data_IF_832410080175
#
_entry.id   IF_832410080175
#
_cell.length_a   1.000
_cell.length_b   1.000
_cell.length_c   1.000
_cell.angle_alpha   90.00
_cell.angle_beta   90.00
_cell.angle_gamma   90.00
#
_symmetry.space_group_name_H-M   'P 1'
#
loop_
_entity.id
_entity.type
_entity.pdbx_description
1 polymer ?
#
# COMPACT_ATOMS: atom_id res chain seq x y z
N UNK A 1 -27.98 16.39 -10.85
CA UNK A 1 -27.81 17.39 -9.74
C UNK A 1 -27.57 16.49 -8.80
N UNK A 2 -27.10 15.04 -8.54
CA UNK A 2 -27.34 13.92 -7.66
C UNK A 2 -26.34 13.22 -6.95
N UNK A 3 -25.46 13.43 -7.37
CA UNK A 3 -24.05 12.57 -7.38
C UNK A 3 -23.13 12.58 -6.05
N UNK A 4 -23.24 13.53 -4.98
CA UNK A 4 -22.86 13.53 -3.81
C UNK A 4 -23.22 13.78 -2.55
N UNK A 5 -25.11 12.84 -2.06
CA UNK A 5 -25.28 12.92 -1.25
C UNK A 5 -25.50 11.31 -0.43
N UNK A 6 -25.00 10.55 -0.96
CA UNK A 6 -25.42 9.00 -0.20
C UNK A 6 -24.22 8.19 0.42
N UNK A 7 -22.50 8.83 -0.27
CA UNK A 7 -21.87 7.84 0.66
C UNK A 7 -21.43 8.50 1.73
N UNK A 8 -22.21 9.13 2.53
CA UNK A 8 -21.68 9.52 4.08
C UNK A 8 -22.47 9.19 5.09
N UNK A 9 -23.45 7.96 4.87
CA UNK A 9 -24.28 7.14 5.85
C UNK A 9 -24.11 5.96 5.94
N UNK A 10 -22.76 5.11 5.52
CA UNK A 10 -22.50 4.21 5.60
C UNK A 10 -21.19 3.80 6.41
N UNK A 11 -20.62 5.09 6.12
CA UNK A 11 -19.30 4.78 7.72
C UNK A 11 -19.61 4.16 9.05
N UNK A 12 -19.47 3.31 8.85
CA UNK A 12 -19.40 1.98 10.23
C UNK A 12 -19.15 2.93 11.70
N UNK A 13 -20.50 2.88 12.24
CA UNK A 13 -20.43 3.77 13.94
C UNK A 13 -19.16 3.08 14.74
N UNK A 14 -18.29 3.92 15.43
CA UNK A 14 -16.91 3.95 15.79
C UNK A 14 -17.10 2.64 16.60
N UNK A 15 -16.13 1.65 16.37
CA UNK A 15 -16.01 0.71 17.22
C UNK A 15 -15.19 1.36 18.78
N UNK A 16 -15.72 1.27 19.37
CA UNK A 16 -15.22 2.46 20.70
C UNK A 16 -13.97 2.04 20.78
N UNK A 17 -13.49 3.23 20.67
CA UNK A 17 -11.97 3.40 21.02
C UNK A 17 -11.48 3.35 22.71
N UNK A 18 -10.82 2.26 22.99
CA UNK A 18 -10.12 2.35 23.83
C UNK A 18 -9.34 3.25 23.93
N UNK A 19 -9.00 4.37 24.81
CA UNK A 19 -8.12 5.75 24.78
C UNK A 19 -6.46 5.03 24.57
N UNK A 20 -6.22 5.35 23.64
CA UNK A 20 -4.92 5.30 22.71
C UNK A 20 -4.32 4.77 21.26
N UNK A 21 -6.00 4.34 20.87
CA UNK A 21 -5.91 3.47 19.81
C UNK A 21 -6.16 4.47 18.47
N UNK A 22 -4.60 4.86 17.88
CA UNK A 22 -4.92 5.09 16.28
C UNK A 22 -5.77 4.19 15.55
N UNK A 23 -7.03 5.37 14.99
CA UNK A 23 -8.56 4.89 14.57
C UNK A 23 -7.75 4.81 12.78
N UNK A 24 -8.37 3.51 12.21
CA UNK A 24 -8.20 3.04 10.85
C UNK A 24 -8.64 4.31 10.05
N UNK A 25 -7.48 4.86 9.13
CA UNK A 25 -7.88 5.76 8.65
C UNK A 25 -8.89 5.11 7.30
N UNK A 26 -9.94 6.05 6.81
CA UNK A 26 -10.73 6.23 5.27
C UNK A 26 -10.24 5.60 4.26
N UNK A 27 -10.50 5.23 2.96
CA UNK A 27 -10.20 4.53 2.10
C UNK A 27 -9.30 6.11 1.56
N UNK A 28 -10.32 6.95 1.17
CA UNK A 28 -9.36 8.22 0.26
C UNK A 28 -8.46 8.74 0.81
N UNK A 29 -7.95 9.20 2.39
CA UNK A 29 -6.89 9.10 3.02
C UNK A 29 -5.82 8.24 3.12
N UNK A 30 -6.29 6.92 3.27
CA UNK A 30 -5.44 5.58 2.99
C UNK A 30 -4.39 5.57 1.51
N UNK A 31 -5.22 5.75 0.78
CA UNK A 31 -5.07 5.74 -0.75
C UNK A 31 -3.78 7.29 -1.10
N UNK A 32 -4.02 8.21 -0.44
CA UNK A 32 -3.53 9.19 -0.54
C UNK A 32 -2.62 9.55 0.14
N UNK A 33 -2.31 8.41 1.04
CA UNK A 33 -0.98 8.04 2.13
C UNK A 33 -0.26 7.28 0.81
N UNK A 34 -0.91 5.99 0.86
CA UNK A 34 -0.14 5.10 -0.78
C UNK A 34 0.83 5.93 -1.62
N UNK A 35 -0.15 7.06 -2.42
CA UNK A 35 0.25 7.28 -3.21
C UNK A 35 1.83 8.09 -3.27
N UNK A 36 1.50 8.95 -1.63
CA UNK A 36 2.66 10.04 -1.52
C UNK A 36 3.59 9.10 -0.88
N UNK A 37 3.51 7.97 -0.44
CA UNK A 37 5.10 7.50 -0.52
C UNK A 37 5.22 6.52 -1.33
N UNK A 38 4.75 6.40 -2.43
CA UNK A 38 5.18 6.18 -4.05
C UNK A 38 6.03 6.51 -4.70
N UNK A 39 5.03 7.76 -4.50
CA UNK A 39 5.96 9.28 -5.33
C UNK A 39 7.58 9.44 -4.36
N UNK A 40 7.69 9.09 -2.90
CA UNK A 40 8.86 9.61 -2.15
C UNK A 40 9.78 8.51 -2.35
N UNK A 41 8.97 6.90 -2.66
CA UNK A 41 10.37 5.39 -2.74
C UNK A 41 10.78 6.42 -4.46
N UNK A 42 9.36 6.66 -5.58
CA UNK A 42 10.30 7.08 -7.20
C UNK A 42 11.53 7.73 -6.76
N UNK A 43 11.58 8.72 -5.99
CA UNK A 43 12.55 10.02 -5.65
C UNK A 43 13.49 9.54 -4.77
N UNK A 44 13.20 8.74 -3.90
CA UNK A 44 14.46 8.75 -3.24
C UNK A 44 15.44 7.04 -2.75
N UNK A 45 14.51 6.27 -3.71
CA UNK A 45 14.74 4.73 -3.99
C UNK A 45 14.29 4.04 -2.66
N UNK A 46 14.12 5.02 -1.35
CA UNK A 46 13.63 3.65 -0.40
C UNK A 46 12.05 3.17 -0.65
N UNK A 47 11.98 1.46 -0.73
CA UNK A 47 10.90 1.42 -0.61
C UNK A 47 10.03 0.99 0.97
N UNK A 48 8.74 0.37 0.05
CA UNK A 48 8.21 0.88 1.22
C UNK A 48 7.05 -0.62 0.94
N UNK A 49 6.47 -0.93 2.15
CA UNK A 49 5.77 -2.82 2.05
C UNK A 49 3.92 -1.50 2.53
N UNK A 50 2.92 -2.69 2.08
CA UNK A 50 1.76 -2.70 2.09
C UNK A 50 1.54 -4.40 2.39
N UNK A 51 0.64 -4.43 3.77
CA UNK A 51 0.48 -5.74 3.76
C UNK A 51 -1.20 -5.33 3.95
N UNK A 52 -2.49 -6.22 3.07
CA UNK A 52 -3.30 -6.47 3.06
C UNK A 52 -4.52 -6.89 3.55
N UNK A 53 -5.08 -6.80 4.99
CA UNK A 53 -5.74 -8.39 5.02
C UNK A 53 -7.48 -8.34 4.86
N UNK A 54 -7.65 -9.25 4.27
CA UNK A 54 -9.30 -9.57 4.01
C UNK A 54 -10.39 -9.71 5.05
N UNK A 55 -10.61 -8.50 5.33
CA UNK A 55 -12.11 -8.41 6.15
C UNK A 55 -13.13 -7.83 5.64
N UNK A 56 -13.93 -9.39 5.31
CA UNK A 56 -15.33 -9.14 4.56
C UNK A 56 -16.27 -8.88 5.66
N UNK A 57 -17.54 -8.26 4.74
CA UNK A 57 -18.79 -8.05 5.66
C UNK A 57 -19.02 -8.92 6.55
N UNK A 58 -19.03 -10.36 6.39
CA UNK A 58 -19.51 -11.14 6.57
C UNK A 58 -19.08 -11.30 7.89
N UNK A 59 -17.93 -11.33 7.90
CA UNK A 59 -16.51 -11.81 9.28
C UNK A 59 -15.91 -10.60 9.77
N UNK A 60 -16.36 -9.44 9.48
CA UNK A 60 -16.24 -8.40 10.99
C UNK A 60 -16.47 -8.74 11.83
N UNK A 61 -17.28 -9.44 12.24
CA UNK A 61 -17.18 -9.75 13.46
C UNK A 61 -16.71 -10.89 13.95
N UNK A 62 -15.60 -11.71 13.02
CA UNK A 62 -14.91 -12.88 13.48
C UNK A 62 -13.87 -12.18 14.69
N UNK A 63 -13.92 -13.21 15.84
CA UNK A 63 -12.82 -13.28 17.05
C UNK A 63 -11.85 -12.62 16.32
N UNK A 64 -11.03 -13.57 15.02
CA UNK A 64 -9.82 -13.25 14.64
C UNK A 64 -9.80 -11.76 14.20
N UNK A 65 -10.45 -11.11 13.69
CA UNK A 65 -10.64 -9.68 12.96
C UNK A 65 -10.85 -9.01 13.88
N UNK A 66 -11.32 -9.20 15.06
CA UNK A 66 -11.21 -8.00 16.41
C UNK A 66 -10.53 -7.97 16.93
N UNK A 67 -9.87 -9.10 17.07
CA UNK A 67 -8.38 -9.26 17.74
C UNK A 67 -7.44 -8.57 16.82
N UNK A 68 -7.04 -8.67 15.97
CA UNK A 68 -6.48 -7.82 14.51
C UNK A 68 -6.05 -6.40 14.97
N UNK A 69 -7.93 -5.74 15.17
CA UNK A 69 -7.72 -4.45 14.78
C UNK A 69 -7.63 -3.71 16.53
N UNK A 70 -7.49 -4.66 17.08
CA UNK A 70 -7.46 -4.14 18.94
C UNK A 70 -5.70 -4.56 18.88
N UNK A 71 -5.00 -5.48 18.08
CA UNK A 71 -3.70 -5.28 18.70
C UNK A 71 -2.88 -4.41 17.64
N UNK A 72 -3.22 -4.06 16.53
CA UNK A 72 -2.29 -3.76 15.58
C UNK A 72 -1.92 -2.10 16.13
N UNK A 73 -3.06 -1.41 16.39
CA UNK A 73 -2.07 0.13 17.26
C UNK A 73 -0.91 -0.38 17.89
N UNK A 74 -1.04 -1.21 18.54
CA UNK A 74 0.09 -0.96 19.67
C UNK A 74 1.03 -1.83 18.98
N UNK A 75 1.01 -2.40 17.53
CA UNK A 75 2.21 -3.04 17.03
C UNK A 75 2.94 -2.49 16.03
N UNK A 76 2.33 -1.20 15.32
CA UNK A 76 2.60 -0.57 14.44
C UNK A 76 3.52 0.61 14.80
N UNK A 77 4.19 1.12 14.28
CA UNK A 77 5.10 1.85 14.40
C UNK A 77 4.36 3.39 14.77
N UNK A 78 4.95 3.82 14.59
CA UNK A 78 4.79 5.73 14.69
C UNK A 78 4.38 6.46 13.57
N UNK A 79 5.18 6.09 12.33
CA UNK A 79 5.34 6.54 11.13
C UNK A 79 4.76 5.20 10.53
N UNK A 80 4.32 4.41 10.64
CA UNK A 80 3.61 3.67 10.14
C UNK A 80 2.01 3.86 9.74
N UNK A 81 1.17 3.76 8.83
CA UNK A 81 -0.24 4.33 8.58
C UNK A 81 -1.09 2.91 8.73
N UNK A 82 -2.16 2.59 9.07
CA UNK A 82 -2.96 1.73 8.53
C UNK A 82 -4.64 2.14 8.38
N UNK A 83 -5.27 1.59 6.99
CA UNK A 83 -6.42 2.33 6.62
C UNK A 83 -7.29 1.19 5.81
N UNK A 84 -8.28 1.79 5.13
CA UNK A 84 -9.00 0.65 4.56
C UNK A 84 -8.70 0.90 3.06
N UNK A 85 -8.47 0.13 2.47
CA UNK A 85 -8.05 0.11 0.78
C UNK A 85 -9.19 -0.12 -0.19
N UNK A 86 -10.13 -0.67 0.42
CA UNK A 86 -11.51 -1.34 -0.42
C UNK A 86 -13.14 -1.44 0.73
N UNK A 87 -13.75 -1.91 0.43
CA UNK A 87 -15.03 -2.28 1.32
C UNK A 87 -15.08 -3.61 2.35
N UNK A 88 -13.96 -4.31 1.64
CA UNK A 88 -13.42 -5.74 2.27
C UNK A 88 -12.16 -5.63 2.46
N UNK A 89 -11.44 -4.82 2.63
CA UNK A 89 -9.73 -5.18 3.19
C UNK A 89 -9.47 -3.46 3.52
N UNK A 90 -8.19 -4.14 4.94
CA UNK A 90 -7.56 -3.38 5.60
C UNK A 90 -6.23 -3.53 5.14
N UNK A 91 -5.30 -2.37 4.86
CA UNK A 91 -4.11 -1.74 4.64
C UNK A 91 -3.38 -1.90 6.08
N UNK A 92 -2.02 -2.09 5.72
CA UNK A 92 -1.13 -1.45 6.72
C UNK A 92 0.22 -1.33 6.11
N UNK A 93 0.44 -0.04 5.70
CA UNK A 93 1.76 0.56 4.64
C UNK A 93 2.87 0.77 5.88
N UNK A 94 3.72 0.20 6.28
CA UNK A 94 4.93 -0.14 6.32
C UNK A 94 6.29 0.83 5.45
N UNK A 95 6.43 2.12 6.08
CA UNK A 95 7.54 2.93 5.58
C UNK A 95 8.66 2.31 5.91
N UNK A 96 10.07 2.56 4.75
CA UNK A 96 11.07 1.84 4.58
C UNK A 96 11.55 0.13 4.87
N UNK A 97 10.35 -0.37 4.79
CA UNK A 97 10.47 -1.83 5.35
C UNK A 97 10.32 -2.75 3.61
N UNK A 98 11.16 -3.67 3.47
CA UNK A 98 10.92 -5.03 2.83
C UNK A 98 9.79 -5.81 2.73
N UNK A 99 9.62 -6.32 1.79
CA UNK A 99 8.37 -7.70 1.47
C UNK A 99 9.00 -8.14 2.76
N UNK A 100 10.47 -9.04 2.89
CA UNK A 100 10.35 -10.09 3.67
C UNK A 100 10.56 -9.58 4.99
N UNK A 101 10.69 -8.63 5.27
CA UNK A 101 10.54 -7.81 6.68
C UNK A 101 9.25 -7.92 7.29
N UNK A 102 8.38 -7.09 5.99
CA UNK A 102 6.33 -6.92 6.41
C UNK A 102 6.49 -8.38 6.32
N UNK A 103 6.55 -9.68 6.29
CA UNK A 103 6.43 -11.10 6.28
C UNK A 103 6.21 -11.07 7.69
N UNK A 104 7.73 -11.03 8.13
CA UNK A 104 8.24 -11.62 9.39
C UNK A 104 7.07 -10.53 10.56
N UNK A 105 6.82 -9.68 9.77
CA UNK A 105 5.94 -8.53 11.09
C UNK A 105 4.50 -9.36 10.60
N UNK A 106 4.38 -9.63 9.59
CA UNK A 106 2.57 -9.90 9.84
C UNK A 106 2.62 -11.04 10.47
N UNK A 107 3.50 -12.69 10.39
CA UNK A 107 3.81 -13.88 11.54
C UNK A 107 3.75 -13.35 12.65
N UNK A 108 4.16 -12.53 12.69
CA UNK A 108 4.39 -12.23 14.30
C UNK A 108 3.31 -11.82 15.02
N UNK A 109 2.19 -10.76 14.13
CA UNK A 109 0.63 -10.41 14.34
C UNK A 109 -0.28 -11.98 14.32
N UNK A 110 0.24 -12.95 13.30
CA UNK A 110 -0.88 -14.15 12.88
C UNK A 110 -0.66 -14.82 14.48
N UNK A 111 0.49 -14.88 15.01
CA UNK A 111 1.24 -15.89 15.73
C UNK A 111 0.16 -15.37 16.98
N UNK A 112 0.18 -14.02 17.65
CA UNK A 112 -0.64 -13.70 18.12
C UNK A 112 -1.89 -13.60 18.59
N UNK A 113 -2.08 -13.75 16.96
CA UNK A 113 -4.46 -13.91 17.16
C UNK A 113 -4.20 -15.18 16.76
N UNK A 114 -3.68 -16.35 16.70
CA UNK A 114 -3.75 -17.70 16.15
C UNK A 114 -3.98 -18.36 17.64
N UNK A 115 -2.64 -17.72 18.77
CA UNK A 115 -2.71 -18.07 20.06
C UNK A 115 -4.42 -17.55 20.96
N UNK A 116 -5.00 -16.43 20.26
CA UNK A 116 -5.62 -15.86 21.46
C UNK A 116 -7.68 -16.43 20.47
N UNK A 117 -7.52 -16.70 19.11
CA UNK A 117 -8.65 -17.10 18.64
C UNK A 117 -8.40 -18.48 17.56
N UNK A 118 -7.58 -18.96 17.81
CA UNK A 118 -7.65 -20.48 16.90
C UNK A 118 -7.43 -19.83 15.53
N UNK A 119 -7.37 -18.95 14.58
CA UNK A 119 -7.32 -18.96 13.24
C UNK A 119 -6.91 -17.75 13.10
N UNK A 120 -6.01 -16.97 11.91
CA UNK A 120 -5.41 -15.96 11.68
C UNK A 120 -5.83 -15.14 10.18
N UNK A 121 -6.44 -14.10 9.89
CA UNK A 121 -6.90 -13.56 9.08
C UNK A 121 -5.97 -13.63 7.45
N UNK A 122 -6.69 -13.61 6.61
CA UNK A 122 -5.87 -14.35 5.47
C UNK A 122 -5.36 -12.63 5.44
N UNK A 123 -4.22 -12.57 4.21
CA UNK A 123 -3.54 -11.23 3.88
C UNK A 123 -2.16 -11.25 3.10
N UNK A 124 -2.18 -10.42 2.54
CA UNK A 124 -1.70 -10.02 0.92
C UNK A 124 -0.45 -9.68 1.35
N UNK A 125 1.13 -9.71 1.12
CA UNK A 125 1.96 -8.67 1.07
C UNK A 125 2.24 -8.02 -0.27
N UNK A 126 2.57 -6.49 -0.14
CA UNK A 126 3.01 -6.02 -1.51
C UNK A 126 4.44 -5.16 -1.23
N UNK A 127 5.20 -5.55 -2.12
CA UNK A 127 6.54 -4.46 -1.87
C UNK A 127 6.67 -3.62 -2.95
N UNK A 128 7.11 -2.30 -2.66
CA UNK A 128 7.25 -1.46 -3.51
C UNK A 128 8.80 -0.73 -3.42
N UNK A 129 9.52 -0.49 -4.52
CA UNK A 129 8.92 -0.53 -5.63
C UNK A 129 9.11 -2.36 -6.27
N UNK A 130 8.34 -2.79 -6.78
CA UNK A 130 8.10 -4.67 -7.46
C UNK A 130 9.34 -4.50 -7.21
N UNK A 131 10.19 -5.27 -6.74
CA UNK A 131 11.07 -6.38 -6.95
C UNK A 131 10.97 -7.24 -7.97
N UNK A 132 10.88 -7.08 -9.17
CA UNK A 132 11.28 -8.95 -10.23
C UNK A 132 12.02 -9.25 -9.96
N UNK A 133 12.26 -10.29 -8.66
CA UNK A 133 13.31 -10.84 -8.28
C UNK A 133 12.95 -11.40 -7.44
N UNK A 134 12.13 -13.31 -8.31
CA UNK A 134 12.34 -14.30 -7.16
C UNK A 134 11.07 -15.16 -7.15
N UNK A 135 9.96 -15.53 -8.45
CA UNK A 135 8.98 -16.53 -7.96
C UNK A 135 9.44 -18.13 -6.99
N UNK A 136 9.43 -17.86 -5.94
CA UNK A 136 9.85 -18.63 -5.16
C UNK A 136 8.86 -19.58 -4.26
N UNK A 137 8.36 -20.77 -4.86
CA UNK A 137 6.95 -21.64 -4.71
C UNK A 137 7.79 -22.16 -3.13
N UNK A 138 5.91 -21.81 -1.88
CA UNK A 138 6.70 -22.36 -0.40
C UNK A 138 6.69 -23.69 -0.74
N UNK A 139 7.79 -24.75 -0.26
CA UNK A 139 7.99 -26.06 -0.54
C UNK A 139 9.49 -25.92 -0.09
N UNK A 140 9.12 -26.60 1.14
CA UNK A 140 10.05 -27.19 1.93
C UNK A 140 11.30 -27.78 1.39
N UNK A 141 13.01 -27.12 2.21
CA UNK A 141 13.74 -27.71 2.79
C UNK A 141 15.11 -26.85 3.20
N UNK A 142 15.77 -26.93 4.43
CA UNK A 142 16.11 -26.16 5.74
C UNK A 142 17.65 -25.79 4.70
N UNK A 143 18.80 -25.12 5.64
CA UNK A 143 19.41 -24.30 5.26
C UNK A 143 20.74 -24.71 4.61
N UNK A 144 21.05 -24.02 3.19
CA UNK A 144 22.77 -23.77 3.09
C UNK A 144 22.59 -22.90 1.65
N UNK A 145 23.18 -21.68 1.22
CA UNK A 145 24.94 -21.60 1.00
C UNK A 145 24.84 -21.37 -0.62
N UNK A 146 25.33 -20.60 -1.31
CA UNK A 146 26.37 -20.34 -2.61
C UNK A 146 25.97 -20.05 -3.51
N UNK A 147 26.07 -18.63 -4.51
CA UNK A 147 26.16 -17.87 -5.38
C UNK A 147 26.90 -18.64 -6.64
N UNK A 148 26.06 -17.83 -7.68
CA UNK A 148 26.40 -17.99 -8.90
C UNK A 148 26.01 -18.57 -10.00
N UNK A 149 26.12 -18.21 -11.45
CA UNK A 149 25.30 -17.36 -12.22
C UNK A 149 24.84 -18.72 -13.54
N UNK A 150 24.19 -17.51 -14.39
CA UNK A 150 23.77 -17.42 -15.88
C UNK A 150 22.52 -18.58 -16.42
N UNK A 151 21.48 -17.74 -17.20
CA UNK A 151 21.52 -18.22 -19.16
C UNK A 151 19.97 -18.07 -19.10
N UNK A 152 20.06 -16.79 -19.97
CA UNK A 152 18.82 -16.62 -20.46
C UNK A 152 17.82 -17.70 -21.14
N UNK A 153 16.53 -17.61 -20.86
CA UNK A 153 15.65 -18.19 -21.90
C UNK A 153 14.05 -17.25 -22.08
N UNK A 154 13.81 -16.78 -22.99
CA UNK A 154 12.44 -16.06 -23.29
C UNK A 154 11.17 -17.41 -23.08
N UNK A 155 10.22 -17.03 -22.39
CA UNK A 155 8.58 -17.91 -22.41
C UNK A 155 7.71 -16.87 -22.02
N UNK A 156 7.31 -16.19 -23.32
CA UNK A 156 6.16 -15.52 -23.10
C UNK A 156 4.56 -15.99 -22.71
N UNK A 157 4.52 -15.91 -21.47
CA UNK A 157 3.41 -16.30 -20.77
C UNK A 157 2.48 -15.26 -20.52
N UNK A 158 1.49 -15.15 -21.09
CA UNK A 158 0.38 -13.93 -20.95
C UNK A 158 -0.77 -14.26 -19.92
N UNK A 159 -0.17 -13.58 -18.73
CA UNK A 159 -0.85 -13.69 -17.54
C UNK A 159 -1.95 -12.61 -17.28
N UNK A 160 -3.20 -13.62 -17.61
CA UNK A 160 -4.38 -12.66 -16.98
C UNK A 160 -4.38 -11.60 -16.00
N UNK A 161 -4.86 -10.51 -16.18
CA UNK A 161 -4.59 -9.42 -15.69
C UNK A 161 -5.99 -9.53 -14.77
N UNK A 162 -5.64 -9.86 -13.61
CA UNK A 162 -6.85 -10.07 -12.07
C UNK A 162 -7.09 -8.38 -12.02
N UNK A 163 -8.09 -8.12 -11.79
CA UNK A 163 -8.06 -5.71 -10.86
C UNK A 163 -7.81 -5.81 -9.86
N UNK A 164 -6.37 -6.65 -9.24
CA UNK A 164 -5.79 -6.80 -8.47
C UNK A 164 -4.24 -6.05 -8.09
N UNK A 165 -3.95 -5.41 -9.64
CA UNK A 165 -2.87 -4.55 -9.64
C UNK A 165 -3.33 -3.57 -9.54
N UNK A 166 -4.14 -2.62 -9.81
CA UNK A 166 -4.69 -1.55 -9.95
C UNK A 166 -4.18 -0.66 -8.52
N UNK A 167 -4.21 -1.13 -7.95
CA UNK A 167 -3.56 0.16 -6.60
C UNK A 167 -2.01 0.46 -6.71
N UNK A 168 -1.13 -0.63 -7.10
CA UNK A 168 0.07 -0.32 -7.43
C UNK A 168 0.33 0.04 -8.71
N UNK A 169 -0.34 -0.32 -9.53
CA UNK A 169 -0.17 0.04 -11.23
C UNK A 169 -0.27 1.25 -12.02
N UNK A 170 -1.53 1.81 -11.08
CA UNK A 170 -2.05 2.99 -11.29
C UNK A 170 -1.17 4.04 -11.26
N UNK A 171 0.14 3.88 -12.69
CA UNK A 171 0.87 5.14 -13.17
C UNK A 171 -0.22 6.09 -13.55
N UNK A 172 -0.43 7.09 -13.12
CA UNK A 172 -1.29 8.03 -13.08
C UNK A 172 0.31 9.15 -13.79
N UNK A 173 1.09 8.42 -15.07
CA UNK A 173 1.53 9.56 -15.59
C UNK A 173 0.86 10.69 -15.86
N UNK A 174 1.44 11.96 -15.32
CA UNK A 174 0.62 13.23 -15.45
C UNK A 174 0.17 13.19 -16.98
N UNK A 175 -0.69 14.00 -17.10
CA UNK A 175 -1.21 13.87 -18.49
C UNK A 175 0.41 14.82 -19.23
N UNK A 176 1.18 14.67 -20.27
CA UNK A 176 1.93 15.30 -20.73
C UNK A 176 1.56 16.85 -21.20
N UNK A 177 0.57 16.91 -21.55
CA UNK A 177 -0.39 18.35 -21.71
C UNK A 177 -0.38 19.21 -20.60
N UNK A 178 -0.29 18.80 -19.05
CA UNK A 178 -0.28 19.49 -17.72
C UNK A 178 1.32 19.94 -17.70
N UNK A 179 2.36 19.22 -18.15
CA UNK A 179 3.68 19.79 -18.13
C UNK A 179 4.04 21.14 -19.55
N UNK A 180 3.45 20.92 -20.37
CA UNK A 180 3.46 21.73 -21.86
C UNK A 180 3.03 23.04 -21.21
N UNK A 181 1.89 23.12 -20.24
CA UNK A 181 1.03 24.46 -19.88
C UNK A 181 1.96 25.10 -18.78
N UNK A 182 3.15 24.20 -18.49
CA UNK A 182 3.80 25.11 -17.35
C UNK A 182 4.86 25.65 -18.09
N UNK A 183 5.49 25.13 -18.83
CA UNK A 183 6.75 25.03 -19.49
C UNK A 183 6.16 26.25 -20.58
N UNK A 184 5.25 26.58 -21.59
CA UNK A 184 5.27 27.26 -22.15
C UNK A 184 4.90 28.71 -21.36
N UNK A 185 4.06 28.42 -20.28
CA UNK A 185 3.78 29.65 -19.54
C UNK A 185 5.27 30.51 -18.95
N UNK A 186 5.90 29.84 -18.36
CA UNK A 186 7.21 30.26 -17.88
C UNK A 186 8.22 30.81 -18.46
N UNK A 187 8.08 30.26 -20.52
CA UNK A 187 9.21 30.71 -20.92
C UNK A 187 8.15 32.01 -21.61
N UNK A 188 7.13 32.22 -21.90
CA UNK A 188 6.53 33.30 -21.83
C UNK A 188 6.68 34.51 -21.02
N UNK A 189 6.45 34.10 -19.94
CA UNK A 189 6.48 35.15 -19.25
C UNK A 189 8.10 35.86 -19.25
N UNK A 190 9.21 34.57 -18.94
CA UNK A 190 10.66 35.33 -19.22
C UNK A 190 11.15 36.50 -20.65
N UNK A 191 10.31 36.23 -21.62
CA UNK A 191 10.20 36.74 -23.03
C UNK A 191 9.81 38.03 -22.39
N UNK A 192 8.37 38.45 -21.99
CA UNK A 192 7.76 39.36 -21.51
C UNK A 192 8.60 40.44 -21.00
N UNK A 193 9.06 39.55 -19.49
CA UNK A 193 9.79 40.23 -18.70
C UNK A 193 11.55 40.47 -18.78
N UNK A 194 12.19 40.00 -19.83
CA UNK A 194 13.98 39.94 -20.36
C UNK A 194 14.00 41.29 -20.10
N UNK A 195 12.83 41.94 -21.07
CA UNK A 195 13.77 43.42 -21.16
C UNK A 195 13.47 44.74 -19.96
N UNK A 196 12.65 43.87 -18.74
CA UNK A 196 12.63 44.76 -17.61
C UNK A 196 14.11 44.40 -16.93
N UNK A 197 14.42 43.20 -17.23
CA UNK A 197 15.98 43.27 -16.40
C UNK A 197 16.93 43.44 -17.31
N UNK A 198 17.42 43.96 -18.34
CA UNK A 198 18.15 44.36 -19.13
C UNK A 198 18.19 45.93 -19.02
N UNK A 199 17.05 46.75 -18.26
CA UNK A 199 17.28 48.02 -17.66
C UNK A 199 17.73 48.43 -16.73
#
# INVERSE_FOLDING_TARGET
MAFHSVINSLFVSPVHAGAGGQCIDPQTKFAASIERERARADRNGHGFSLIAYEVKKADRNKPSIRHLLNILPGRIRLTDEMGWIDKQQVGILLYSTTKEDAGNFARQIDASIISATGSAPRYVIHGYPSSTVGTGNLARKGPSQQAAPVKDSEARGKSKKTGHDIILTANHRMPKWKRMTDIAGASLGLMICAPVFML
#
